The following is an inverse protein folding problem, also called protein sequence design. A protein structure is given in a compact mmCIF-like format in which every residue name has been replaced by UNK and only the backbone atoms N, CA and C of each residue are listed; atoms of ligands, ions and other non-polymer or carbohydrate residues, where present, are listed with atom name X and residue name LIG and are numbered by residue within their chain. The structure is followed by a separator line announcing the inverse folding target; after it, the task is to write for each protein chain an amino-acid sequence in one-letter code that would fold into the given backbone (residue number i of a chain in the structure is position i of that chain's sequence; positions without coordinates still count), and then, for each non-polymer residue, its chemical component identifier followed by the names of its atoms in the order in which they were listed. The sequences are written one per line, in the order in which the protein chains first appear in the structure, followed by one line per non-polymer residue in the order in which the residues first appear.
data_IF_700130211827
#
_entry.id   IF_700130211827
#
_cell.length_a   1.000
_cell.length_b   1.000
_cell.length_c   1.000
_cell.angle_alpha   90.00
_cell.angle_beta   90.00
_cell.angle_gamma   90.00
#
_symmetry.space_group_name_H-M   'P 1'
#
loop_
_entity.id
_entity.type
_entity.pdbx_description
1 polymer ?
#
# COMPACT_ATOMS: atom_id res chain seq x y z
N UNK A 1 21.30 -28.57 7.23
CA UNK A 1 21.70 -28.05 6.09
C UNK A 1 21.49 -28.71 5.41
N UNK A 2 20.46 -28.65 3.84
CA UNK A 2 20.39 -29.17 2.40
C UNK A 2 19.30 -30.09 2.22
N UNK A 3 18.49 -30.87 2.98
CA UNK A 3 17.59 -32.14 2.95
C UNK A 3 16.14 -31.87 2.66
N UNK A 4 15.66 -30.30 3.31
CA UNK A 4 14.21 -30.09 3.64
C UNK A 4 13.84 -29.42 1.88
N UNK A 5 14.22 -29.52 0.94
CA UNK A 5 13.75 -28.37 -0.10
C UNK A 5 13.78 -28.73 -1.21
N UNK A 6 14.20 -30.14 -1.22
CA UNK A 6 13.54 -31.16 -2.50
C UNK A 6 12.62 -32.11 -2.04
N UNK A 7 11.91 -31.76 -1.19
CA UNK A 7 10.80 -32.62 -0.72
C UNK A 7 9.53 -31.64 -1.68
N UNK A 8 9.45 -30.49 -1.37
CA UNK A 8 8.46 -29.62 -1.62
C UNK A 8 8.09 -29.41 -3.23
N UNK A 9 9.03 -30.15 -4.18
CA UNK A 9 9.20 -30.59 -5.36
C UNK A 9 8.09 -31.46 -6.10
N UNK A 10 8.30 -32.47 -4.87
CA UNK A 10 7.47 -34.08 -5.16
C UNK A 10 5.79 -34.09 -5.07
N UNK A 11 5.71 -33.42 -3.75
CA UNK A 11 4.56 -33.25 -4.15
C UNK A 11 3.22 -32.67 -5.00
N UNK A 12 3.85 -31.98 -6.14
CA UNK A 12 3.27 -31.65 -7.10
C UNK A 12 2.96 -33.09 -8.32
N UNK A 13 4.05 -33.90 -7.95
CA UNK A 13 3.51 -34.95 -8.74
C UNK A 13 3.44 -36.70 -8.23
N UNK A 14 2.66 -36.49 -6.64
CA UNK A 14 2.08 -37.37 -6.77
C UNK A 14 0.81 -36.94 -5.69
N UNK A 15 0.26 -36.31 -6.05
CA UNK A 15 -0.96 -35.71 -5.62
C UNK A 15 -2.54 -36.89 -6.34
N UNK A 16 -2.47 -38.16 -6.32
CA UNK A 16 -3.33 -39.15 -6.48
C UNK A 16 -3.29 -39.98 -5.14
N UNK A 17 -3.82 -40.09 -4.43
CA UNK A 17 -4.40 -41.09 -3.33
C UNK A 17 -5.12 -40.24 -1.83
N UNK A 18 -6.36 -39.63 -1.92
CA UNK A 18 -7.21 -40.27 -0.92
C UNK A 18 -8.69 -39.42 -1.76
N UNK A 19 -9.90 -40.21 -1.68
CA UNK A 19 -11.34 -39.99 -2.41
C UNK A 19 -11.46 -39.22 -1.31
N UNK A 20 -11.56 -37.72 -1.24
CA UNK A 20 -12.72 -37.03 -0.54
C UNK A 20 -12.93 -35.96 0.74
N UNK A 21 -11.62 -34.96 0.41
CA UNK A 21 -10.92 -34.45 1.79
C UNK A 21 -10.13 -32.75 0.90
N UNK A 22 -10.45 -31.66 1.46
CA UNK A 22 -10.05 -30.57 1.30
C UNK A 22 -8.68 -29.87 0.92
N UNK A 23 -8.01 -30.89 0.74
CA UNK A 23 -6.12 -30.32 1.36
C UNK A 23 -5.46 -30.00 0.40
N UNK A 24 -5.82 -30.15 -0.91
CA UNK A 24 -5.31 -29.68 -1.85
C UNK A 24 -5.74 -28.35 -2.17
N UNK A 25 -6.83 -27.78 -1.85
CA UNK A 25 -7.51 -25.93 -2.05
C UNK A 25 -6.92 -25.02 -0.54
N UNK A 26 -6.86 -26.01 0.59
CA UNK A 26 -6.77 -25.16 1.77
C UNK A 26 -4.45 -25.29 1.04
N UNK A 27 -4.21 -25.84 1.04
CA UNK A 27 -2.85 -25.56 1.05
C UNK A 27 -2.50 -24.54 -0.29
N UNK A 28 -3.04 -24.76 -1.95
CA UNK A 28 -3.36 -23.80 -2.48
C UNK A 28 -3.66 -22.40 -2.25
N UNK A 29 -4.50 -22.13 -1.33
CA UNK A 29 -4.92 -20.73 -0.35
C UNK A 29 -4.11 -20.17 0.63
N UNK A 30 -3.24 -21.03 1.29
CA UNK A 30 -2.06 -21.00 1.80
C UNK A 30 -1.02 -20.41 0.76
N UNK A 31 -0.88 -21.06 -0.10
CA UNK A 31 0.63 -20.47 -0.65
C UNK A 31 0.09 -19.44 -1.66
N UNK A 32 -1.18 -18.92 -2.08
CA UNK A 32 -1.30 -17.62 -2.77
C UNK A 32 -1.03 -16.51 -1.54
N UNK A 33 -1.57 -16.83 -0.50
CA UNK A 33 -1.80 -15.87 0.44
C UNK A 33 -0.01 -15.57 1.09
N UNK A 34 0.89 -16.47 1.02
CA UNK A 34 1.94 -16.23 0.82
C UNK A 34 2.86 -15.24 -0.27
N UNK A 35 2.21 -15.75 -1.39
CA UNK A 35 2.62 -14.92 -2.52
C UNK A 35 2.40 -13.48 -2.50
N UNK A 36 0.68 -12.99 -1.83
CA UNK A 36 0.99 -12.39 -1.99
C UNK A 36 1.39 -11.14 -0.77
N UNK A 37 1.79 -11.60 0.31
CA UNK A 37 2.33 -11.18 1.63
C UNK A 37 4.18 -11.10 0.88
N UNK A 38 4.41 -11.80 0.41
CA UNK A 38 5.54 -11.67 -0.59
C UNK A 38 6.03 -10.81 -1.52
N UNK A 39 4.84 -10.96 -2.09
CA UNK A 39 4.77 -9.32 -2.91
C UNK A 39 4.16 -7.95 -2.49
N UNK A 40 3.41 -7.69 -1.89
CA UNK A 40 3.11 -6.46 -0.55
C UNK A 40 4.55 -6.41 -0.12
N UNK A 41 5.54 -7.05 0.17
CA UNK A 41 6.42 -6.59 1.03
C UNK A 41 7.56 -6.28 0.05
N UNK A 42 7.67 -6.95 -1.09
CA UNK A 42 8.18 -6.56 -2.64
C UNK A 42 7.90 -4.67 -2.84
N UNK A 43 6.65 -4.61 -2.90
CA UNK A 43 5.96 -3.46 -2.94
C UNK A 43 6.58 -1.98 -2.04
N UNK A 44 6.56 -2.87 -0.97
CA UNK A 44 7.29 -1.78 0.16
C UNK A 44 8.54 -1.31 -0.05
N UNK A 45 9.40 -2.65 -0.79
CA UNK A 45 10.92 -2.04 -1.20
C UNK A 45 11.18 -1.36 -2.95
N UNK A 46 9.87 -0.93 -3.12
CA UNK A 46 9.91 -0.88 -4.40
C UNK A 46 10.58 -1.83 -5.26
N UNK A 47 10.67 -2.83 -5.12
CA UNK A 47 10.72 -4.22 -5.95
C UNK A 47 9.87 -4.59 -6.59
N UNK A 48 9.17 -3.45 -7.38
CA UNK A 48 7.57 -3.42 -8.60
C UNK A 48 8.10 -4.66 -9.19
N UNK A 49 8.64 -4.96 -9.94
CA UNK A 49 8.88 -6.25 -11.08
C UNK A 49 8.72 -7.56 -10.48
N UNK A 50 9.20 -7.40 -8.83
CA UNK A 50 9.58 -8.89 -7.99
C UNK A 50 7.97 -9.18 -7.41
N UNK A 51 7.37 -7.97 -7.54
CA UNK A 51 6.24 -7.63 -6.38
C UNK A 51 5.28 -8.57 -7.62
N UNK A 52 5.11 -7.99 -8.95
CA UNK A 52 4.61 -9.05 -10.40
C UNK A 52 4.66 -10.21 -10.31
N UNK A 53 6.04 -10.46 -10.42
CA UNK A 53 5.88 -11.81 -10.72
C UNK A 53 5.33 -12.69 -9.58
N UNK A 54 5.29 -12.21 -7.96
CA UNK A 54 4.76 -13.11 -7.39
C UNK A 54 3.08 -12.84 -7.28
N UNK A 55 2.52 -11.78 -7.48
CA UNK A 55 0.98 -11.59 -7.88
C UNK A 55 1.00 -12.25 -9.10
N UNK A 56 1.73 -12.42 -10.10
CA UNK A 56 1.28 -13.26 -11.54
C UNK A 56 0.88 -14.58 -10.57
N UNK A 57 2.00 -15.34 -10.29
CA UNK A 57 1.76 -16.18 -9.58
C UNK A 57 0.46 -16.70 -8.51
N UNK A 58 0.47 -16.11 -7.89
CA UNK A 58 -0.88 -15.68 -6.51
C UNK A 58 -1.99 -15.74 -7.32
N UNK A 59 -2.41 -14.80 -8.80
CA UNK A 59 -3.17 -14.88 -9.68
C UNK A 59 -3.61 -16.27 -10.44
N UNK A 60 -2.70 -16.80 -10.55
CA UNK A 60 -3.15 -18.27 -11.29
C UNK A 60 -3.41 -19.18 -10.28
N UNK A 61 -3.07 -18.98 -8.99
CA UNK A 61 -3.67 -20.24 -8.10
C UNK A 61 -4.75 -19.57 -7.57
N UNK A 62 -5.35 -18.31 -7.56
CA UNK A 62 -6.60 -17.88 -7.56
C UNK A 62 -7.45 -18.17 -8.18
N UNK A 63 -7.08 -17.88 -9.80
CA UNK A 63 -8.02 -18.25 -10.93
C UNK A 63 -8.39 -20.14 -10.52
N UNK A 64 -6.85 -20.72 -10.46
CA UNK A 64 -7.38 -22.47 -10.37
C UNK A 64 -8.64 -22.58 -9.58
N UNK A 65 -8.14 -22.22 -8.28
CA UNK A 65 -9.75 -22.44 -7.23
C UNK A 65 -10.72 -21.61 -7.50
N UNK A 66 -11.08 -20.87 -8.25
CA UNK A 66 -12.22 -20.37 -8.75
C UNK A 66 -12.39 -19.16 -7.53
N UNK A 67 -11.40 -18.41 -6.82
CA UNK A 67 -11.08 -17.78 -5.90
C UNK A 67 -11.42 -16.16 -6.16
N UNK A 68 -12.21 -15.91 -6.77
CA UNK A 68 -12.74 -14.73 -7.51
C UNK A 68 -12.47 -13.19 -6.97
N UNK A 69 -12.77 -13.48 -5.91
CA UNK A 69 -12.53 -12.38 -4.48
C UNK A 69 -10.95 -12.15 -4.46
N UNK A 70 -10.39 -13.23 -4.12
CA UNK A 70 -8.92 -12.98 -4.24
C UNK A 70 -8.17 -12.93 -5.37
N UNK A 71 -8.89 -13.20 -6.51
CA UNK A 71 -8.11 -12.73 -7.86
C UNK A 71 -8.37 -11.51 -8.23
N UNK A 72 -9.68 -10.35 -7.42
CA UNK A 72 -9.63 -9.30 -7.28
C UNK A 72 -8.64 -8.42 -6.33
N UNK A 73 -8.37 -8.88 -5.55
CA UNK A 73 -7.61 -8.18 -4.66
C UNK A 73 -6.26 -8.60 -5.39
N UNK A 74 -5.64 -9.79 -5.90
CA UNK A 74 -4.62 -9.38 -6.51
C UNK A 74 -4.43 -8.94 -8.04
N UNK A 75 -5.55 -8.26 -8.83
CA UNK A 75 -5.40 -7.68 -9.61
C UNK A 75 -5.15 -6.78 -9.47
N UNK A 76 -5.63 -5.60 -8.13
CA UNK A 76 -5.71 -4.12 -8.23
C UNK A 76 -4.04 -4.19 -7.59
N UNK A 77 -3.51 -5.05 -6.94
CA UNK A 77 -1.91 -5.16 -6.55
C UNK A 77 -0.83 -5.02 -8.11
N UNK A 78 -1.85 -6.38 -8.97
CA UNK A 78 -1.14 -5.87 -10.50
C UNK A 78 -1.20 -4.33 -10.77
N UNK A 79 -2.45 -4.14 -10.98
CA UNK A 79 -2.98 -2.38 -11.34
C UNK A 79 -1.47 -1.79 -11.01
N UNK A 80 -1.06 -1.65 -9.22
CA UNK A 80 -0.60 -0.61 -8.66
C UNK A 80 0.74 -0.88 -9.18
N UNK A 81 1.05 -2.23 -8.81
CA UNK A 81 2.63 -2.53 -9.42
C UNK A 81 3.46 -2.11 -10.87
N UNK A 82 1.88 -2.10 -11.25
CA UNK A 82 2.61 -1.63 -12.97
C UNK A 82 2.38 -0.07 -13.47
N UNK A 83 1.73 0.95 -12.19
CA UNK A 83 1.51 1.90 -11.89
C UNK A 83 2.73 2.69 -11.95
N UNK A 84 3.47 2.21 -10.49
CA UNK A 84 4.78 2.15 -10.45
C UNK A 84 6.18 1.61 -11.20
N UNK A 85 5.67 0.48 -12.16
CA UNK A 85 6.62 0.27 -13.27
C UNK A 85 6.33 1.70 -14.19
N UNK A 86 5.20 2.39 -14.18
CA UNK A 86 5.62 3.28 -15.55
C UNK A 86 5.04 2.58 -16.88
N UNK A 87 3.74 1.21 -16.35
CA UNK A 87 3.54 0.21 -17.69
C UNK A 87 2.03 0.87 -17.44
N UNK A 88 1.63 2.04 -18.40
CA UNK A 88 0.26 2.22 -18.47
C UNK A 88 -0.83 1.14 -19.04
N UNK A 89 -0.35 0.54 -19.71
CA UNK A 89 -0.75 -0.43 -21.03
C UNK A 89 -1.19 -2.02 -19.68
N UNK A 90 0.02 -2.19 -18.91
CA UNK A 90 -0.69 -3.59 -18.26
C UNK A 90 -1.27 -2.67 -16.74
N UNK A 91 -1.28 -1.70 -16.69
CA UNK A 91 -1.98 -0.90 -15.50
C UNK A 91 -3.67 -1.11 -15.74
N UNK A 92 -3.70 -0.47 -17.28
CA UNK A 92 -5.12 -0.17 -17.77
C UNK A 92 -5.87 -1.81 -18.09
N UNK A 93 -5.11 -2.81 -18.21
CA UNK A 93 -5.28 -4.57 -18.41
C UNK A 93 -5.80 -4.78 -17.52
N UNK A 94 -4.85 -4.99 -16.27
CA UNK A 94 -5.58 -5.50 -14.72
C UNK A 94 -6.66 -4.83 -14.20
N UNK A 95 -6.52 -3.44 -14.14
CA UNK A 95 -7.39 -2.67 -13.29
C UNK A 95 -8.83 -2.96 -14.11
N UNK A 96 -9.15 -3.53 -15.68
CA UNK A 96 -10.42 -3.69 -16.21
C UNK A 96 -10.42 -5.09 -16.33
N UNK A 97 -9.69 -5.57 -15.95
CA UNK A 97 -9.69 -7.28 -15.94
C UNK A 97 -10.61 -7.20 -14.41
N UNK A 98 -10.22 -6.38 -13.00
CA UNK A 98 -10.56 -6.48 -11.83
C UNK A 98 -11.74 -5.55 -11.51
N UNK A 99 -12.19 -4.99 -12.64
CA UNK A 99 -13.45 -4.45 -13.05
C UNK A 99 -14.44 -5.01 -13.28
N UNK A 100 -14.38 -6.04 -14.40
CA UNK A 100 -14.76 -7.20 -14.86
C UNK A 100 -15.69 -8.20 -13.88
N UNK A 101 -14.48 -8.72 -12.88
CA UNK A 101 -14.80 -9.51 -11.93
C UNK A 101 -15.46 -9.24 -10.84
N UNK A 102 -15.71 -7.47 -10.28
CA UNK A 102 -16.25 -6.65 -9.30
C UNK A 102 -17.53 -6.69 -9.59
N UNK A 103 -17.46 -6.39 -11.20
CA UNK A 103 -19.46 -6.77 -11.53
C UNK A 103 -20.24 -8.20 -11.08
N UNK A 104 -19.25 -9.22 -11.13
CA UNK A 104 -19.41 -10.40 -11.13
C UNK A 104 -20.60 -10.45 -9.47
N UNK A 105 -20.11 -9.68 -8.58
CA UNK A 105 -20.13 -10.37 -7.10
C UNK A 105 -20.99 -9.12 -6.39
N UNK A 106 -22.21 -9.49 -5.91
CA UNK A 106 -22.77 -8.35 -5.40
C UNK A 106 -22.27 -7.58 -3.67
N UNK A 107 -21.02 -8.42 -3.24
CA UNK A 107 -20.72 -8.05 -1.88
C UNK A 107 -19.13 -7.81 -2.25
N UNK A 108 -18.86 -7.63 -3.21
CA UNK A 108 -17.50 -6.70 -3.43
C UNK A 108 -17.15 -5.52 -3.28
N UNK A 109 -17.88 -4.56 -2.36
CA UNK A 109 -17.91 -3.28 -2.03
C UNK A 109 -16.19 -2.92 -1.50
N UNK A 110 -16.13 -3.64 -0.50
CA UNK A 110 -14.07 -3.21 -0.46
C UNK A 110 -13.36 -3.31 -1.59
N UNK A 111 -13.81 -4.17 -2.48
CA UNK A 111 -12.67 -4.56 -2.93
C UNK A 111 -12.77 -3.87 -4.42
N UNK A 112 -14.29 -3.23 -4.70
CA UNK A 112 -14.44 -2.15 -5.79
C UNK A 112 -13.55 -1.09 -5.41
N UNK A 113 -13.49 -0.53 -4.03
CA UNK A 113 -13.30 0.90 -3.70
C UNK A 113 -11.83 1.00 -3.99
N UNK A 114 -10.87 -0.39 -3.64
CA UNK A 114 -9.98 -0.66 -3.93
C UNK A 114 -9.02 -0.28 -5.31
N UNK A 115 -10.20 -1.24 -6.24
CA UNK A 115 -9.79 -0.99 -7.97
C UNK A 115 -10.47 0.56 -7.86
N UNK A 116 -10.99 1.35 -7.39
CA UNK A 116 -11.52 2.66 -7.55
C UNK A 116 -10.36 3.55 -7.33
N UNK A 117 -9.70 3.22 -6.09
CA UNK A 117 -8.45 3.85 -5.61
C UNK A 117 -7.31 3.35 -6.16
N UNK A 118 -7.02 2.39 -6.76
CA UNK A 118 -6.45 2.15 -8.08
C UNK A 118 -6.20 2.80 -9.45
N UNK A 119 -7.38 2.90 -9.95
CA UNK A 119 -7.63 4.00 -10.82
C UNK A 119 -7.72 5.41 -10.38
N UNK A 120 -8.29 5.64 -9.20
CA UNK A 120 -7.30 7.34 -9.41
C UNK A 120 -5.73 7.41 -9.09
N UNK A 121 -4.85 6.51 -8.88
CA UNK A 121 -3.78 6.34 -8.87
C UNK A 121 -3.21 6.34 -10.35
N UNK A 122 -4.09 5.33 -11.22
CA UNK A 122 -3.94 5.43 -12.67
C UNK A 122 -3.78 7.21 -13.38
N UNK A 123 -4.96 7.64 -13.17
CA UNK A 123 -5.64 8.86 -13.69
C UNK A 123 -4.49 9.58 -13.51
N UNK A 124 -3.84 10.15 -12.28
CA UNK A 124 -3.18 10.60 -11.17
C UNK A 124 -1.74 11.00 -12.35
N UNK A 125 -1.27 9.67 -12.80
CA UNK A 125 -0.21 9.69 -13.11
C UNK A 125 -0.39 9.51 -14.66
N UNK A 126 -1.55 8.96 -15.03
CA UNK A 126 -1.11 8.81 -17.16
C UNK A 126 -2.67 9.52 -17.52
N UNK A 127 -3.25 10.21 -17.14
CA UNK A 127 -4.96 11.25 -17.22
C UNK A 127 -4.62 12.42 -16.42
N UNK A 128 -5.97 12.96 -16.80
CA UNK A 128 -6.54 13.97 -16.58
C UNK A 128 -6.78 14.23 -14.63
N UNK A 129 -6.23 15.36 -13.89
CA UNK A 129 -6.39 14.92 -12.41
C UNK A 129 -8.51 15.58 -12.08
N UNK A 130 -9.07 15.49 -12.97
CA UNK A 130 -10.19 15.28 -12.70
C UNK A 130 -10.63 14.09 -12.68
N UNK A 131 -10.05 12.92 -13.48
CA UNK A 131 -10.45 11.64 -13.36
C UNK A 131 -10.04 11.08 -12.22
N UNK A 132 -8.57 11.51 -11.92
CA UNK A 132 -8.13 10.91 -10.51
C UNK A 132 -8.98 11.42 -9.25
N UNK A 133 -9.48 12.77 -9.27
CA UNK A 133 -10.25 13.16 -7.93
C UNK A 133 -11.37 11.98 -7.98
N UNK A 134 -12.20 12.30 -9.06
CA UNK A 134 -13.50 11.42 -9.05
C UNK A 134 -12.96 9.59 -9.18
N UNK A 135 -12.46 9.59 -9.15
CA UNK A 135 -12.32 8.09 -8.76
C UNK A 135 -11.97 7.64 -7.00
N UNK A 136 -10.98 8.59 -6.91
CA UNK A 136 -10.98 8.77 -5.18
C UNK A 136 -11.83 9.11 -4.73
N UNK A 137 -12.97 9.89 -4.87
CA UNK A 137 -14.01 10.38 -4.37
C UNK A 137 -15.23 9.11 -4.10
N UNK A 138 -15.33 8.41 -5.53
CA UNK A 138 -15.82 7.35 -5.22
C UNK A 138 -15.53 6.56 -4.76
N UNK A 139 -14.68 5.54 -4.50
CA UNK A 139 -13.37 5.02 -3.51
C UNK A 139 -14.15 5.10 -1.96
N UNK A 140 -13.59 6.37 -1.61
CA UNK A 140 -14.30 6.82 -0.02
C UNK A 140 -15.56 6.59 -0.27
N UNK A 141 -16.24 7.18 -0.76
CA UNK A 141 -18.29 7.22 -0.96
C UNK A 141 -18.77 5.87 -0.29
N UNK A 142 -17.70 4.77 -1.70
CA UNK A 142 -18.21 3.08 -1.16
C UNK A 142 -17.68 2.79 0.42
N UNK A 143 -16.44 2.91 0.91
CA UNK A 143 -15.89 2.48 1.97
C UNK A 143 -16.62 3.45 3.22
N UNK A 144 -17.33 4.68 2.89
CA UNK A 144 -17.78 5.20 4.09
C UNK A 144 -19.27 4.72 4.21
N UNK A 145 -20.02 4.63 3.41
CA UNK A 145 -21.28 4.08 3.44
C UNK A 145 -21.07 2.26 3.79
N UNK A 146 -20.47 1.61 2.87
CA UNK A 146 -20.75 0.13 3.10
C UNK A 146 -19.74 -0.68 3.81
N UNK A 147 -18.54 0.05 4.33
CA UNK A 147 -17.27 -0.67 4.53
C UNK A 147 -16.48 0.54 5.72
N UNK A 148 -17.23 1.14 6.93
CA UNK A 148 -16.74 2.22 7.79
C UNK A 148 -15.76 1.29 8.59
N UNK A 149 -15.60 0.06 9.38
CA UNK A 149 -14.95 -0.40 9.90
C UNK A 149 -12.92 -0.93 9.03
N UNK A 150 -13.58 -0.73 7.47
CA UNK A 150 -12.42 -1.06 6.63
C UNK A 150 -11.17 0.07 7.07
N UNK A 151 -10.93 0.57 8.32
CA UNK A 151 -10.10 1.73 8.56
C UNK A 151 -8.75 1.66 7.80
N UNK A 152 -7.94 0.50 7.90
CA UNK A 152 -6.95 0.60 6.94
C UNK A 152 -7.13 0.92 5.42
N UNK A 153 -8.05 0.66 4.90
CA UNK A 153 -8.55 0.97 3.43
C UNK A 153 -8.75 2.59 3.31
N UNK A 154 -9.72 2.71 4.18
CA UNK A 154 -9.91 4.48 4.22
C UNK A 154 -8.83 4.77 4.34
N UNK A 155 -7.76 4.67 5.57
CA UNK A 155 -6.76 5.59 5.70
C UNK A 155 -5.68 5.37 4.36
N UNK A 156 -5.72 4.52 3.72
CA UNK A 156 -4.60 4.29 2.38
C UNK A 156 -5.39 5.30 1.20
N UNK A 157 -6.43 5.06 1.30
CA UNK A 157 -7.28 5.65 -0.24
C UNK A 157 -6.87 7.25 0.56
N UNK A 158 -7.50 7.58 1.51
CA UNK A 158 -7.05 8.98 2.08
C UNK A 158 -5.72 9.27 1.85
N UNK A 159 -4.55 8.51 2.13
CA UNK A 159 -3.23 8.86 2.00
C UNK A 159 -2.71 9.31 0.43
N UNK A 160 -3.34 8.50 -0.13
CA UNK A 160 -3.08 8.13 -1.50
C UNK A 160 -3.76 9.46 -2.44
N UNK A 161 -5.14 9.69 -2.21
CA UNK A 161 -5.63 10.71 -2.15
C UNK A 161 -5.34 12.64 -1.89
N UNK A 162 -4.70 12.44 -0.52
CA UNK A 162 -3.78 13.69 -0.10
C UNK A 162 -2.22 13.63 -1.11
N UNK A 163 -1.82 12.95 -1.39
CA UNK A 163 -0.47 13.18 -2.04
C UNK A 163 -0.95 13.61 -3.11
N UNK A 164 -1.97 12.95 -4.05
CA UNK A 164 -2.57 13.45 -4.97
C UNK A 164 -2.75 14.94 -5.40
N UNK A 165 -3.92 15.78 -3.86
CA UNK A 165 -3.92 16.58 -3.80
C UNK A 165 -2.84 18.15 -3.30
N UNK A 166 -1.94 17.36 -2.48
CA UNK A 166 -0.52 17.88 -2.35
C UNK A 166 0.01 18.00 -3.81
N UNK A 167 0.65 17.24 -4.59
CA UNK A 167 0.96 17.15 -6.18
C UNK A 167 0.38 18.43 -7.29
N UNK A 168 -1.23 18.80 -7.14
CA UNK A 168 -1.71 19.55 -7.30
C UNK A 168 -2.23 20.99 -7.29
N UNK A 169 -1.22 21.39 -5.75
CA UNK A 169 -1.70 22.30 -4.85
C UNK A 169 -2.65 22.92 -4.16
N UNK A 170 -3.45 21.48 -4.26
CA UNK A 170 -5.20 21.57 -3.44
C UNK A 170 -4.84 21.96 -2.01
N UNK A 171 -5.71 22.55 -1.47
CA UNK A 171 -5.32 23.18 0.08
C UNK A 171 -6.15 22.24 1.01
N UNK A 172 -7.24 20.89 0.05
CA UNK A 172 -7.83 19.92 0.73
C UNK A 172 -6.77 18.77 1.15
N UNK A 173 -5.69 19.30 0.58
CA UNK A 173 -4.44 17.74 0.87
C UNK A 173 -4.09 17.64 2.68
N UNK A 174 -4.07 18.28 3.43
CA UNK A 174 -3.85 18.72 4.66
C UNK A 174 -5.04 17.89 5.53
N UNK A 175 -6.34 18.52 5.24
CA UNK A 175 -7.39 18.08 5.53
C UNK A 175 -7.52 15.87 5.44
N UNK A 176 -7.25 15.43 4.24
CA UNK A 176 -7.22 14.58 4.00
C UNK A 176 -6.02 13.31 4.56
N UNK A 177 -5.01 14.18 4.63
CA UNK A 177 -3.51 13.56 5.52
C UNK A 177 -4.09 13.48 6.54
N UNK A 178 -4.66 14.53 7.11
CA UNK A 178 -5.03 14.34 8.39
C UNK A 178 -6.16 13.23 8.82
N UNK A 179 -7.57 13.14 7.84
CA UNK A 179 -8.07 11.74 7.93
C UNK A 179 -7.00 10.42 8.02
N UNK A 180 -6.61 10.46 7.16
CA UNK A 180 -5.68 9.28 7.07
C UNK A 180 -4.94 9.22 7.84
N UNK A 181 -4.63 9.61 8.57
CA UNK A 181 -3.95 9.13 10.12
C UNK A 181 -4.61 8.67 11.55
N UNK A 182 -6.03 9.72 10.98
CA UNK A 182 -7.02 9.34 11.95
C UNK A 182 -7.45 7.54 11.84
N UNK A 183 -7.53 7.65 10.60
CA UNK A 183 -7.47 5.87 10.27
C UNK A 183 -6.83 4.93 10.56
N UNK A 184 -5.34 4.85 9.73
CA UNK A 184 -4.52 4.23 10.01
C UNK A 184 -3.99 4.06 11.72
N UNK A 185 -4.10 5.07 12.60
CA UNK A 185 -4.15 4.71 13.96
C UNK A 185 -4.73 4.06 14.89
N UNK A 186 -5.96 3.29 14.24
CA UNK A 186 -6.87 2.57 14.47
C UNK A 186 -6.23 0.59 13.90
N UNK A 187 -5.02 0.83 13.15
CA UNK A 187 -4.37 -0.42 12.70
C UNK A 187 -3.25 -0.93 13.26
N UNK A 188 -3.36 -2.14 13.33
CA UNK A 188 -2.12 -2.71 14.28
C UNK A 188 -1.25 -2.82 13.07
N UNK A 189 0.17 -3.66 13.31
CA UNK A 189 0.93 -4.74 12.50
C UNK A 189 1.63 -3.65 11.69
N UNK A 190 2.08 -4.39 10.65
CA UNK A 190 2.89 -3.98 9.39
C UNK A 190 2.41 -2.39 8.33
N UNK A 191 1.02 -2.61 8.53
CA UNK A 191 0.28 -1.96 8.22
C UNK A 191 0.73 -0.09 9.17
N UNK A 192 1.22 -0.43 9.86
CA UNK A 192 1.92 1.04 10.85
C UNK A 192 2.62 1.94 9.89
N UNK A 193 3.21 1.43 8.89
CA UNK A 193 4.25 1.97 7.98
C UNK A 193 3.36 3.18 7.52
N UNK A 194 2.68 2.27 6.64
CA UNK A 194 1.75 3.25 6.08
C UNK A 194 1.48 4.53 7.17
N UNK A 195 1.25 4.86 8.49
CA UNK A 195 0.62 5.69 9.42
C UNK A 195 2.00 6.22 9.15
N UNK A 196 3.23 6.12 9.65
CA UNK A 196 4.39 6.76 9.35
C UNK A 196 4.72 7.30 7.73
N UNK A 197 4.39 6.93 6.84
CA UNK A 197 4.17 7.91 5.56
C UNK A 197 2.83 8.72 5.59
N UNK A 198 1.52 8.38 6.36
CA UNK A 198 0.76 9.92 6.56
C UNK A 198 1.39 10.80 7.95
N UNK A 199 1.66 10.50 8.53
CA UNK A 199 2.28 11.45 9.65
C UNK A 199 3.73 12.54 8.41
N UNK A 200 4.15 11.64 8.13
CA UNK A 200 5.43 12.39 7.37
C UNK A 200 4.57 13.35 6.74
N UNK A 201 3.60 13.11 5.74
CA UNK A 201 3.09 13.44 4.79
C UNK A 201 2.65 15.24 5.40
N UNK A 202 1.37 14.89 6.75
CA UNK A 202 1.37 15.93 7.85
C UNK A 202 2.43 17.03 8.14
N UNK A 203 3.80 16.58 8.68
CA UNK A 203 4.36 17.05 9.28
C UNK A 203 5.21 17.74 8.23
N UNK A 204 5.16 17.76 6.57
CA UNK A 204 5.44 18.34 5.78
C UNK A 204 4.81 19.95 5.20
N UNK A 205 3.51 19.14 5.57
CA UNK A 205 2.82 20.27 4.80
C UNK A 205 2.51 21.51 6.37
N UNK A 206 2.36 21.08 7.35
CA UNK A 206 2.38 21.62 8.92
C UNK A 206 3.53 22.66 8.79
N UNK A 207 5.11 21.97 8.32
CA UNK A 207 6.70 22.85 8.17
C UNK A 207 5.86 24.20 7.31
N UNK A 208 4.88 24.22 6.32
CA UNK A 208 4.87 25.42 5.85
C UNK A 208 3.90 26.74 6.37
N UNK A 209 3.31 26.29 7.01
CA UNK A 209 2.62 27.11 7.92
C UNK A 209 2.76 27.51 8.97
N UNK A 210 4.04 26.64 9.50
CA UNK A 210 4.76 27.76 10.91
C UNK A 210 4.46 27.10 12.22
N UNK A 211 3.37 26.05 11.92
CA UNK A 211 2.48 25.59 13.28
C UNK A 211 3.63 24.69 14.13
N UNK A 212 5.06 25.02 14.72
CA UNK A 212 5.91 24.04 15.56
C UNK A 212 5.93 22.83 16.07
N UNK A 213 4.61 22.93 17.25
CA UNK A 213 4.31 21.92 17.54
C UNK A 213 3.78 21.00 17.23
N UNK A 214 2.74 21.34 16.13
CA UNK A 214 2.10 20.22 15.13
C UNK A 214 3.10 19.54 14.52
N UNK A 215 3.74 20.08 13.65
CA UNK A 215 4.84 19.49 12.69
C UNK A 215 5.75 18.15 13.72
N UNK A 216 6.54 18.74 15.07
CA UNK A 216 6.87 18.46 15.73
C UNK A 216 6.26 16.88 16.29
N UNK A 217 4.48 17.06 16.60
CA UNK A 217 4.15 15.50 16.76
C UNK A 217 4.03 14.75 15.87
N UNK A 218 4.04 15.36 14.42
CA UNK A 218 3.92 14.00 13.18
C UNK A 218 5.05 14.27 13.00
N UNK A 219 5.86 14.43 13.12
CA UNK A 219 7.82 14.22 12.85
C UNK A 219 8.16 13.26 14.05
N UNK A 220 8.01 13.15 14.70
CA UNK A 220 8.15 12.58 16.23
C UNK A 220 7.58 11.12 15.67
N UNK A 221 6.38 11.04 15.60
CA UNK A 221 5.42 10.32 15.49
C UNK A 221 5.71 9.35 14.21
N UNK A 222 6.01 10.12 12.70
CA UNK A 222 6.47 8.96 12.19
C UNK A 222 7.94 8.40 12.45
N UNK A 223 9.20 9.10 13.24
CA UNK A 223 10.30 8.72 13.80
C UNK A 223 10.12 7.63 14.62
N UNK A 224 9.11 7.25 15.48
CA UNK A 224 8.93 6.20 16.48
C UNK A 224 8.17 5.26 15.81
N UNK A 225 7.84 5.20 14.69
CA UNK A 225 7.22 3.96 14.08
C UNK A 225 7.95 3.64 13.70
N UNK A 226 9.17 4.48 12.53
CA UNK A 226 9.63 3.91 11.43
C UNK A 226 11.21 3.23 13.03
N UNK A 227 10.92 3.36 14.07
CA UNK A 227 12.21 2.76 15.17
C UNK A 227 11.81 1.59 15.56
N UNK A 228 10.50 1.01 15.27
CA UNK A 228 9.95 -0.19 15.64
C UNK A 228 10.04 -1.12 14.00
N UNK A 229 10.53 -0.65 12.67
CA UNK A 229 10.67 -1.40 11.65
C UNK A 229 12.22 -1.31 11.39
N UNK A 230 12.64 -2.08 11.90
CA UNK A 230 14.23 -2.44 11.63
C UNK A 230 14.65 -2.25 10.21
N UNK A 231 13.65 -3.00 8.98
CA UNK A 231 13.85 -2.77 7.93
C UNK A 231 12.75 -1.96 7.27
N UNK A 232 12.39 -0.51 7.24
CA UNK A 232 11.52 0.53 6.52
C UNK A 232 11.92 0.84 5.03
N UNK A 233 10.81 0.58 3.88
CA UNK A 233 11.35 1.50 2.91
C UNK A 233 12.11 2.59 3.04
N UNK A 234 13.23 2.07 2.36
CA UNK A 234 14.46 3.30 2.21
C UNK A 234 13.94 4.70 1.92
N UNK A 235 13.44 4.78 0.76
CA UNK A 235 12.96 6.09 0.72
C UNK A 235 11.71 6.94 1.52
N UNK A 236 10.62 6.17 2.40
CA UNK A 236 10.50 6.57 3.29
C UNK A 236 11.22 7.13 4.46
N UNK A 237 11.91 6.23 4.89
CA UNK A 237 12.77 5.82 6.13
C UNK A 237 13.92 7.36 5.57
N UNK A 238 14.33 7.68 4.82
CA UNK A 238 15.32 8.86 4.00
C UNK A 238 14.16 10.09 4.24
N UNK A 239 13.20 10.22 4.12
CA UNK A 239 11.91 11.50 3.59
C UNK A 239 11.66 11.54 5.57
N UNK A 240 11.81 10.50 6.36
CA UNK A 240 11.29 11.08 8.11
C UNK A 240 12.46 11.80 8.45
N UNK A 241 13.89 11.29 8.17
CA UNK A 241 15.01 11.30 8.63
C UNK A 241 15.33 12.88 8.23
N UNK A 242 14.82 13.11 6.82
CA UNK A 242 15.14 14.17 6.18
C UNK A 242 14.18 15.52 7.09
N UNK A 243 13.01 15.25 7.78
CA UNK A 243 12.24 16.20 8.18
C UNK A 243 12.49 16.22 9.82
N UNK A 244 12.90 15.10 10.27
CA UNK A 244 13.59 15.50 11.84
C UNK A 244 14.69 16.14 11.67
N UNK A 245 15.57 15.93 10.43
CA UNK A 245 16.44 16.87 10.48
C UNK A 245 16.42 18.54 10.37
N UNK A 246 15.23 18.95 9.65
CA UNK A 246 14.93 20.14 9.28
C UNK A 246 14.17 20.48 10.55
N UNK A 247 13.90 19.66 11.37
CA UNK A 247 13.09 20.23 12.46
C UNK A 247 13.99 20.43 13.08
N UNK A 248 15.31 19.86 13.72
CA UNK A 248 16.46 20.30 14.45
C UNK A 248 17.15 21.53 14.30
N UNK A 249 16.94 21.70 12.48
CA UNK A 249 17.68 22.95 12.29
C UNK A 249 16.75 24.22 12.38
N UNK A 250 15.55 23.67 12.16
CA UNK A 250 14.81 25.00 12.73
C UNK A 250 14.75 25.49 13.93
N UNK A 251 15.10 24.47 14.82
CA UNK A 251 15.16 24.50 16.49
C UNK A 251 16.65 25.02 17.13
N UNK A 252 17.87 25.68 15.80
CA UNK A 252 18.63 25.85 15.93
C UNK A 252 20.17 24.77 16.87
N UNK A 253 19.41 23.31 16.81
CA UNK A 253 19.97 22.01 17.14
C UNK A 253 21.24 21.38 16.04
N UNK A 254 22.01 22.18 15.44
CA UNK A 254 22.41 21.63 14.40
C UNK A 254 23.20 20.47 14.78
N UNK A 255 23.84 20.60 15.74
CA UNK A 255 24.71 19.01 15.51
C UNK A 255 23.84 17.72 15.68
N UNK A 256 23.02 17.83 16.24
CA UNK A 256 21.39 16.42 15.70
C UNK A 256 21.27 16.48 14.73
N UNK A 257 21.25 17.55 13.96
CA UNK A 257 20.89 17.09 12.54
C UNK A 257 21.94 16.54 11.83
N UNK A 258 23.07 16.71 11.78
CA UNK A 258 24.20 16.47 11.27
C UNK A 258 24.15 14.90 11.75
N UNK A 259 23.62 15.02 12.84
CA UNK A 259 24.21 12.97 13.12
C UNK A 259 23.20 12.41 12.49
N UNK A 260 21.45 13.05 12.39
CA UNK A 260 20.61 12.19 11.33
C UNK A 260 20.80 12.73 10.31
N UNK A 261 21.85 13.37 9.19
CA UNK A 261 21.71 13.48 7.98
C UNK A 261 22.97 12.45 7.84
N UNK A 262 23.94 12.17 8.93
CA UNK A 262 25.14 11.18 8.94
C UNK A 262 24.32 9.40 8.78
N UNK A 263 23.55 9.29 9.22
CA UNK A 263 22.77 8.04 9.32
C UNK A 263 21.65 8.10 8.43
N UNK A 264 21.67 8.71 7.34
CA UNK A 264 20.67 8.42 5.99
C UNK A 264 21.77 8.30 4.94
N UNK A 265 23.06 8.41 4.98
CA UNK A 265 23.84 8.16 4.22
C UNK A 265 24.56 6.67 4.15
N UNK A 266 24.42 5.99 5.47
CA UNK A 266 24.97 4.90 5.55
C UNK A 266 24.06 3.37 5.68
#
# INVERSE_FOLDING_TARGET
MRRHIVFFGILLLYGNFLPGYPQVTAASTETSDLLIASGDSLMLFENFSGAQKEFIKALELAESIKDERKALAILNRLGRSAIELNDSTKARRYLRHAKRIAGQYPNAAPERAGTLATWGLYYNQFGPDSLAASYFERSLDILQTCCAEEHGMLGSVCLDYAKFWSRIKNPSAEEMAIRSTEYLRQVSGVSRIKLADAYNLCGSMVRERGETELRNHYVNGAAQILSVFPKAPPNLAIQIYANLAAQKVDADQFQDAVIIYRNIKN
#
